data_IF_438577579347
#
_entry.id   IF_438577579347
#
_cell.length_a   1.000
_cell.length_b   1.000
_cell.length_c   1.000
_cell.angle_alpha   90.00
_cell.angle_beta   90.00
_cell.angle_gamma   90.00
#
_symmetry.space_group_name_H-M   'P 1'
#
loop_
_entity.id
_entity.type
_entity.pdbx_description
1 polymer ?
#
# COMPACT_ATOMS: atom_id res chain seq x y z
N UNK A 1 -9.10 -5.37 -16.46
CA UNK A 1 -9.21 -5.24 -14.90
C UNK A 1 -8.61 -3.48 -14.54
N UNK A 2 -8.58 -2.70 -13.92
CA UNK A 2 -7.87 -0.88 -14.27
C UNK A 2 -7.46 -0.83 -12.52
N UNK A 3 -6.19 -0.97 -12.55
CA UNK A 3 -5.56 -1.39 -11.64
C UNK A 3 -4.45 -0.24 -11.24
N UNK A 4 -5.02 0.43 -9.74
CA UNK A 4 -4.19 1.61 -9.42
C UNK A 4 -2.72 1.49 -8.56
N UNK A 5 -2.24 1.91 -9.06
CA UNK A 5 -0.64 1.50 -8.10
C UNK A 5 -0.06 2.35 -7.26
N UNK A 6 -0.25 2.62 -5.85
CA UNK A 6 -0.39 4.00 -5.20
C UNK A 6 0.98 3.68 -5.20
N UNK A 7 1.78 5.22 -5.50
CA UNK A 7 3.57 5.53 -5.34
C UNK A 7 3.50 6.60 -4.55
N UNK A 8 4.56 6.33 -3.32
CA UNK A 8 4.99 7.46 -2.51
C UNK A 8 6.24 7.49 -2.81
N UNK A 9 6.71 8.93 -2.18
CA UNK A 9 8.47 9.04 -2.03
C UNK A 9 9.14 8.01 -1.42
N UNK A 10 9.93 6.89 -2.04
CA UNK A 10 10.73 5.91 -0.88
C UNK A 10 10.08 4.56 -1.42
N UNK A 11 8.84 4.58 -2.19
CA UNK A 11 8.69 3.27 -2.63
C UNK A 11 9.56 2.81 -3.32
N UNK A 12 9.59 1.43 -3.25
CA UNK A 12 10.73 0.35 -3.78
C UNK A 12 9.57 -0.44 -4.89
N UNK A 13 9.13 -1.13 -4.49
CA UNK A 13 7.87 -2.34 -5.38
C UNK A 13 7.00 -1.93 -5.96
N UNK A 14 6.81 -0.50 -6.71
CA UNK A 14 5.73 -0.18 -7.35
C UNK A 14 5.99 -0.71 -8.66
N UNK A 15 7.62 -0.38 -9.19
CA UNK A 15 7.79 -1.26 -10.72
C UNK A 15 7.66 -2.73 -10.77
N UNK A 16 8.04 -3.66 -9.42
CA UNK A 16 7.90 -4.98 -9.52
C UNK A 16 6.40 -5.46 -9.40
N UNK A 17 5.37 -4.83 -8.61
CA UNK A 17 4.30 -4.58 -9.01
C UNK A 17 3.41 -4.50 -9.88
N UNK A 18 3.64 -3.15 -10.80
CA UNK A 18 3.22 -2.83 -12.33
C UNK A 18 3.65 -4.35 -13.04
N UNK A 19 4.57 -4.18 -13.14
CA UNK A 19 5.11 -5.71 -14.09
C UNK A 19 4.13 -7.19 -13.69
N UNK A 20 4.17 -7.31 -12.26
CA UNK A 20 3.57 -8.32 -12.00
C UNK A 20 1.42 -8.24 -11.75
N UNK A 21 1.30 -7.46 -12.65
CA UNK A 21 -0.48 -7.07 -12.32
C UNK A 21 -0.25 -6.84 -14.32
N UNK A 22 0.85 -6.25 -14.90
CA UNK A 22 0.59 -6.19 -16.28
C UNK A 22 0.70 -7.71 -17.05
N UNK A 23 1.62 -8.20 -17.13
CA UNK A 23 3.10 -9.13 -17.62
C UNK A 23 2.54 -10.45 -17.17
N UNK A 24 2.05 -10.68 -15.65
CA UNK A 24 1.67 -11.98 -15.23
C UNK A 24 0.28 -11.88 -14.96
N UNK A 25 -0.78 -11.31 -14.69
CA UNK A 25 -1.91 -11.32 -14.26
C UNK A 25 -2.82 -10.45 -16.11
N UNK A 26 -1.95 -9.88 -17.05
CA UNK A 26 -2.49 -9.43 -17.90
C UNK A 26 -3.68 -8.35 -17.17
N UNK A 27 -3.60 -7.44 -16.12
CA UNK A 27 -4.31 -6.78 -15.48
C UNK A 27 -3.65 -5.03 -16.65
N UNK A 28 -4.75 -3.71 -16.09
CA UNK A 28 -4.11 -2.72 -16.85
C UNK A 28 -3.70 -1.96 -15.62
N UNK A 29 -2.50 -2.03 -15.58
CA UNK A 29 -2.46 -1.00 -13.89
C UNK A 29 -1.86 0.11 -14.65
N UNK A 30 -1.60 1.72 -13.76
CA UNK A 30 -1.85 2.42 -13.93
C UNK A 30 -1.08 3.09 -12.21
N UNK A 31 0.42 4.28 -12.49
CA UNK A 31 0.86 4.69 -11.57
C UNK A 31 0.02 6.10 -10.68
N UNK A 32 -0.31 5.58 -9.56
CA UNK A 32 -0.94 6.94 -9.29
C UNK A 32 -0.26 7.70 -8.23
N UNK A 33 0.09 8.71 -8.32
CA UNK A 33 1.13 9.50 -7.76
C UNK A 33 0.88 10.04 -6.16
N UNK A 34 1.16 10.23 -5.09
CA UNK A 34 0.53 9.99 -3.46
C UNK A 34 -0.18 11.72 -3.82
N UNK A 35 0.69 12.72 -4.27
CA UNK A 35 -0.33 14.19 -4.40
C UNK A 35 -1.12 14.16 -5.47
N UNK A 36 -1.85 13.17 -6.41
CA UNK A 36 -2.96 13.40 -6.88
C UNK A 36 -4.06 12.29 -6.74
N UNK A 37 -5.36 12.90 -7.39
CA UNK A 37 -6.51 12.18 -7.41
C UNK A 37 -5.89 10.98 -7.86
N UNK A 38 -6.75 10.09 -7.37
CA UNK A 38 -7.20 8.40 -7.89
C UNK A 38 -7.74 8.66 -9.16
N UNK A 39 -7.73 7.64 -10.45
CA UNK A 39 -8.63 7.93 -11.29
C UNK A 39 -10.10 7.51 -11.15
N UNK A 40 -10.65 7.62 -11.73
CA UNK A 40 -12.31 7.57 -11.23
C UNK A 40 -12.16 5.71 -11.90
N UNK A 41 -11.76 5.65 -12.97
CA UNK A 41 -11.94 4.02 -13.45
C UNK A 41 -11.39 2.74 -13.53
N UNK A 42 -10.81 2.62 -11.51
CA UNK A 42 -10.31 1.76 -10.64
C UNK A 42 -11.68 0.99 -10.05
N UNK A 43 -10.84 -0.71 -10.71
CA UNK A 43 -11.61 -1.93 -10.65
C UNK A 43 -10.96 -2.37 -8.86
N UNK A 44 -9.50 -1.77 -8.31
CA UNK A 44 -8.84 -2.45 -7.43
C UNK A 44 -7.59 -1.06 -7.04
N UNK A 45 -7.29 -1.16 -6.21
CA UNK A 45 -5.81 -0.40 -5.80
C UNK A 45 -5.34 -1.12 -5.23
N UNK A 46 -3.56 -1.00 -5.22
CA UNK A 46 -2.71 -2.12 -4.38
C UNK A 46 -1.78 -0.44 -4.27
N UNK A 47 -1.13 -0.91 -2.88
CA UNK A 47 0.13 -0.14 -2.11
C UNK A 47 0.65 -0.86 -1.94
N UNK A 48 1.88 -0.84 -2.83
CA UNK A 48 3.49 -1.40 -2.88
C UNK A 48 4.32 -1.18 -1.56
N UNK A 49 5.34 -2.75 -1.53
CA UNK A 49 6.44 -2.78 -0.55
C UNK A 49 7.10 -1.22 -0.96
N UNK A 50 8.44 -1.07 0.29
CA UNK A 50 9.28 0.11 -0.25
C UNK A 50 9.41 0.63 1.39
N UNK A 51 9.97 1.40 1.54
CA UNK A 51 10.25 2.44 2.87
C UNK A 51 9.87 4.04 2.58
N UNK A 52 8.46 4.14 2.13
CA UNK A 52 7.45 5.59 2.01
C UNK A 52 8.55 6.10 2.90
N UNK A 53 8.46 7.73 2.53
CA UNK A 53 9.39 8.24 3.26
C UNK A 53 10.35 7.84 4.32
N UNK A 54 11.33 7.08 3.85
CA UNK A 54 12.19 6.62 4.51
C UNK A 54 12.07 6.12 6.07
N UNK A 55 10.54 5.27 6.13
CA UNK A 55 10.15 5.20 8.06
C UNK A 55 10.62 6.21 8.99
N UNK A 56 10.17 7.31 8.32
CA UNK A 56 10.64 8.18 9.51
C UNK A 56 9.18 8.39 10.53
N UNK A 57 9.43 8.75 11.68
CA UNK A 57 8.47 8.78 12.80
C UNK A 57 8.05 7.32 12.70
N UNK A 58 7.40 6.65 11.98
CA UNK A 58 7.15 5.01 12.19
C UNK A 58 6.50 4.72 10.96
N UNK A 59 7.25 3.27 10.30
CA UNK A 59 7.11 3.33 8.79
C UNK A 59 5.10 2.97 8.33
N UNK A 60 5.09 3.78 7.34
CA UNK A 60 3.77 3.93 6.86
C UNK A 60 2.84 5.46 7.44
N UNK A 61 3.16 5.78 8.40
CA UNK A 61 2.73 6.81 9.21
C UNK A 61 2.73 8.09 8.29
N UNK A 62 3.67 8.69 7.49
CA UNK A 62 3.68 9.95 7.07
C UNK A 62 2.79 9.42 5.22
N UNK A 63 2.84 8.85 4.74
CA UNK A 63 2.02 7.96 3.27
C UNK A 63 0.76 7.68 4.09
N UNK A 64 0.63 7.66 5.51
CA UNK A 64 -1.40 7.34 5.55
C UNK A 64 -1.63 8.85 5.60
N UNK A 65 -1.20 10.02 5.75
CA UNK A 65 -1.46 11.34 5.85
C UNK A 65 -1.36 11.98 4.39
N UNK A 66 -0.82 10.93 3.54
CA UNK A 66 -0.74 11.67 1.81
C UNK A 66 -2.21 11.83 1.70
N UNK A 67 -2.51 13.14 0.65
CA UNK A 67 -3.64 13.38 -0.16
C UNK A 67 -4.43 12.25 -0.52
N UNK A 68 -3.45 11.50 -1.30
CA UNK A 68 -4.23 10.32 -2.04
C UNK A 68 -4.88 9.41 -1.33
N UNK A 69 -4.31 9.05 0.28
CA UNK A 69 -5.12 8.36 1.19
C UNK A 69 -6.90 8.40 1.13
N UNK A 70 -6.79 9.63 1.30
CA UNK A 70 -8.53 10.18 1.59
C UNK A 70 -8.96 9.56 0.21
N UNK A 71 -8.61 9.22 -0.87
CA UNK A 71 -9.26 8.86 -2.29
C UNK A 71 -9.70 7.21 -2.25
N UNK A 72 -8.36 7.08 -1.36
CA UNK A 72 -8.28 5.40 -1.30
C UNK A 72 -9.26 5.25 -0.16
N UNK A 73 -9.84 6.06 1.05
CA UNK A 73 -10.52 5.54 1.82
C UNK A 73 -12.30 5.76 1.48
N UNK A 74 -12.14 6.86 0.53
CA UNK A 74 -13.91 6.63 -0.53
C UNK A 74 -13.94 5.57 -1.39
N UNK A 75 -12.98 5.07 -1.67
CA UNK A 75 -13.65 3.67 -2.81
C UNK A 75 -13.05 2.64 -2.27
N UNK A 76 -12.80 1.97 -0.94
CA UNK A 76 -12.90 1.44 0.08
C UNK A 76 -14.28 1.36 0.70
N UNK A 77 -14.65 2.51 0.77
CA UNK A 77 -16.53 2.50 1.30
C UNK A 77 -17.39 2.11 0.05
N UNK A 78 -16.67 2.29 -1.13
CA UNK A 78 -17.34 1.36 -2.40
C UNK A 78 -17.31 0.37 -2.51
N UNK A 79 -16.91 -0.55 -1.95
CA UNK A 79 -16.24 -2.40 -1.88
C UNK A 79 -15.22 -2.37 -3.19
N UNK A 80 -14.26 -1.03 -3.47
CA UNK A 80 -13.11 -1.48 -4.20
C UNK A 80 -11.98 -2.36 -3.58
N UNK A 81 -11.54 -3.31 -4.35
CA UNK A 81 -10.96 -4.15 -3.31
C UNK A 81 -9.34 -3.49 -3.20
N UNK A 82 -8.74 -2.98 -2.24
CA UNK A 82 -7.60 -2.80 -1.89
C UNK A 82 -6.33 -3.97 -1.58
N UNK A 83 -5.23 -3.84 -1.88
CA UNK A 83 -4.42 -4.57 -1.15
C UNK A 83 -2.88 -3.67 -1.03
N UNK A 84 -2.62 -4.21 0.32
CA UNK A 84 -1.08 -3.72 1.06
C UNK A 84 -0.46 -4.89 1.08
N UNK A 85 0.82 -4.38 0.44
CA UNK A 85 2.29 -5.62 0.45
C UNK A 85 3.33 -4.74 1.37
N UNK A 86 3.54 -5.53 2.78
CA UNK A 86 4.95 -4.90 3.03
C UNK A 86 4.31 -3.40 3.57
N UNK A 87 5.15 -2.50 3.25
CA UNK A 87 4.82 -0.98 3.62
C UNK A 87 3.91 -0.89 3.14
N UNK A 88 2.99 -1.26 2.22
CA UNK A 88 1.36 -0.90 1.92
C UNK A 88 0.73 -1.63 2.88
N UNK A 89 0.80 -2.65 3.49
CA UNK A 89 -0.25 -3.10 4.25
C UNK A 89 0.19 -2.30 5.89
N UNK A 90 1.43 -1.58 6.24
CA UNK A 90 1.67 -0.83 7.24
C UNK A 90 0.92 0.96 7.36
N UNK A 91 0.91 1.05 5.72
CA UNK A 91 0.13 2.45 5.46
C UNK A 91 -1.51 2.35 5.62
N UNK A 92 -2.03 0.83 5.42
CA UNK A 92 -3.14 0.50 4.87
C UNK A 92 -3.87 0.46 7.02
N UNK A 93 -2.49 0.01 7.85
CA UNK A 93 -3.03 0.41 8.84
C UNK A 93 -2.87 1.31 9.52
N UNK A 94 -1.90 1.78 9.58
CA UNK A 94 -1.79 3.61 10.25
C UNK A 94 -2.95 4.98 9.75
N UNK A 95 -3.37 4.36 8.56
CA UNK A 95 -4.62 4.99 7.53
C UNK A 95 -5.68 4.50 8.05
N UNK A 96 -6.02 3.49 9.02
CA UNK A 96 -7.10 2.87 9.88
C UNK A 96 -7.96 2.28 8.75
N UNK A 97 -7.67 1.94 7.61
CA UNK A 97 -8.03 0.70 6.67
C UNK A 97 -7.98 -0.47 7.26
N UNK A 98 -7.27 -0.62 7.98
CA UNK A 98 -7.18 -1.92 8.52
C UNK A 98 -6.57 -1.74 10.17
N UNK A 99 -7.82 -3.11 10.67
CA UNK A 99 -7.79 -2.54 12.37
C UNK A 99 -6.15 -2.83 12.79
N UNK A 100 -5.89 -2.70 14.08
CA UNK A 100 -5.50 -2.83 14.56
C UNK A 100 -3.69 -1.83 14.64
N UNK A 101 -2.25 -1.86 15.22
CA UNK A 101 -1.46 -0.80 15.50
C UNK A 101 -0.37 -1.75 15.57
N UNK A 102 0.61 -0.93 14.47
CA UNK A 102 1.74 -1.63 14.30
C UNK A 102 2.96 -0.74 15.50
N UNK A 103 3.48 -1.76 16.36
CA UNK A 103 4.84 -1.30 17.11
C UNK A 103 5.86 -1.70 16.80
N UNK A 104 6.77 -1.06 17.21
CA UNK A 104 8.16 -1.46 17.20
C UNK A 104 8.45 -3.34 17.56
N UNK A 105 9.31 -4.02 17.06
CA UNK A 105 9.51 -5.47 17.61
C UNK A 105 10.40 -5.17 19.17
N UNK A 106 9.83 -6.23 19.75
CA UNK A 106 10.58 -6.04 21.08
C UNK A 106 11.85 -5.87 21.44
N UNK A 107 12.33 -6.30 19.99
CA UNK A 107 14.15 -6.63 19.94
C UNK A 107 14.83 -5.21 19.71
N UNK A 108 13.78 -4.42 19.49
CA UNK A 108 14.04 -2.88 18.55
C UNK A 108 14.81 -3.29 17.45
N UNK A 109 15.00 -4.78 16.61
CA UNK A 109 16.04 -4.75 15.08
C UNK A 109 15.03 -5.34 14.49
N UNK A 110 14.99 -5.22 13.33
CA UNK A 110 14.78 -6.25 11.94
C UNK A 110 15.00 -7.28 12.03
N UNK A 111 13.88 -7.89 12.09
CA UNK A 111 13.35 -9.66 12.44
C UNK A 111 13.27 -9.88 10.98
N UNK A 112 13.90 -11.13 10.20
CA UNK A 112 13.50 -11.39 8.95
C UNK A 112 13.90 -13.18 9.00
N UNK A 113 12.65 -13.75 9.14
CA UNK A 113 12.43 -14.92 9.79
C UNK A 113 10.90 -15.46 8.73
N UNK A 114 10.93 -17.00 8.55
CA UNK A 114 10.09 -17.68 7.85
C UNK A 114 9.18 -17.51 9.17
N UNK A 115 7.55 -17.20 8.60
CA UNK A 115 6.39 -17.12 9.42
C UNK A 115 5.35 -17.45 9.28
N UNK A 116 4.35 -18.36 10.11
CA UNK A 116 3.04 -19.00 9.20
C UNK A 116 2.45 -17.90 9.35
N UNK A 117 1.01 -17.56 8.29
CA UNK A 117 0.14 -16.61 8.10
C UNK A 117 -1.42 -17.86 7.80
N UNK A 118 -2.26 -16.91 8.97
CA UNK A 118 -3.61 -17.96 8.69
C UNK A 118 -4.32 -16.79 8.22
N UNK A 119 -5.19 -16.76 7.33
CA UNK A 119 -6.67 -15.74 7.01
C UNK A 119 -7.86 -16.31 7.96
N UNK A 120 -7.91 -15.48 8.18
CA UNK A 120 -9.65 -15.12 9.24
C UNK A 120 -10.87 -14.89 8.09
#
# INVERSE_FOLDING_TARGET
MNVGVVVFPGSNCDRDMFHVLSDVFHMTPQYCWHDKPLPENLDAVVLPGGFSYGDRLRAGVIAAHSPIIQDVKKIAEKGIPILGVCNGFQILVESGLLPGVLLKNDSLNFMCEWTNLTVE
#
